data_IF_731457451671
#
_entry.id   IF_731457451671
#
_cell.length_a   1.000
_cell.length_b   1.000
_cell.length_c   1.000
_cell.angle_alpha   90.00
_cell.angle_beta   90.00
_cell.angle_gamma   90.00
#
_symmetry.space_group_name_H-M   'P 1'
#
loop_
_entity.id
_entity.type
_entity.pdbx_description
1 polymer ?
#
# COMPACT_ATOMS: atom_id res chain seq x y z
N UNK A 1 -40.27 -11.90 46.29
CA UNK A 1 -40.97 -11.47 44.72
C UNK A 1 -40.51 -12.96 44.07
N UNK A 2 -42.29 -13.14 43.36
CA UNK A 2 -42.26 -14.18 42.38
C UNK A 2 -41.86 -13.59 40.92
N UNK A 3 -41.23 -14.07 40.21
CA UNK A 3 -40.73 -13.63 39.06
C UNK A 3 -41.90 -14.08 38.05
N UNK A 4 -42.12 -13.14 37.05
CA UNK A 4 -43.02 -14.13 36.02
C UNK A 4 -42.59 -14.42 34.95
N UNK A 5 -42.87 -16.06 34.58
CA UNK A 5 -41.91 -16.63 33.91
C UNK A 5 -42.58 -16.02 31.90
N UNK A 6 -43.69 -15.70 32.16
CA UNK A 6 -43.77 -14.76 30.63
C UNK A 6 -43.28 -13.70 30.15
N UNK A 7 -42.48 -12.66 31.47
CA UNK A 7 -42.25 -11.39 31.33
C UNK A 7 -41.05 -11.52 30.28
N UNK A 8 -41.45 -10.58 28.75
CA UNK A 8 -40.03 -10.52 28.26
C UNK A 8 -38.92 -10.00 28.94
N UNK A 9 -37.48 -10.84 27.76
CA UNK A 9 -36.45 -10.28 28.60
C UNK A 9 -35.48 -10.67 27.85
N UNK A 10 -34.02 -9.80 27.58
CA UNK A 10 -33.26 -9.98 26.91
C UNK A 10 -32.54 -10.85 27.09
N UNK A 11 -31.58 -11.46 25.90
CA UNK A 11 -30.78 -12.40 25.90
C UNK A 11 -29.27 -11.67 26.51
N UNK A 12 -28.47 -12.48 27.14
CA UNK A 12 -26.79 -11.74 27.88
C UNK A 12 -26.10 -11.84 26.97
N UNK A 13 -26.17 -12.79 25.95
CA UNK A 13 -24.78 -12.53 24.91
C UNK A 13 -24.41 -11.77 24.03
N UNK A 14 -23.59 -10.94 24.58
CA UNK A 14 -23.37 -9.32 23.66
C UNK A 14 -23.04 -9.88 22.22
N UNK A 15 -24.11 -8.62 21.63
CA UNK A 15 -24.31 -8.57 20.21
C UNK A 15 -25.83 -9.20 20.20
N UNK A 16 -26.38 -10.08 20.75
CA UNK A 16 -27.18 -11.04 20.47
C UNK A 16 -28.72 -9.78 21.10
N UNK A 17 -29.44 -10.02 20.11
CA UNK A 17 -31.37 -8.97 19.92
C UNK A 17 -32.19 -9.60 20.62
N UNK A 18 -32.04 -10.73 20.56
CA UNK A 18 -33.19 -11.39 20.81
C UNK A 18 -33.64 -11.49 22.16
N UNK A 19 -35.14 -10.95 22.08
CA UNK A 19 -35.71 -10.48 23.11
C UNK A 19 -37.10 -11.65 23.15
N UNK A 20 -37.36 -12.36 24.57
CA UNK A 20 -38.37 -13.96 24.60
C UNK A 20 -38.90 -13.84 25.71
N UNK A 21 -39.82 -14.74 26.19
CA UNK A 21 -40.24 -15.18 27.31
C UNK A 21 -39.10 -16.04 28.23
N UNK A 22 -39.11 -15.23 29.71
CA UNK A 22 -38.07 -15.65 30.26
C UNK A 22 -37.64 -17.42 30.19
N UNK A 23 -39.20 -17.86 30.06
CA UNK A 23 -38.85 -19.73 30.64
C UNK A 23 -38.53 -19.94 28.82
N UNK A 24 -37.80 -19.29 27.80
CA UNK A 24 -37.42 -19.79 26.32
C UNK A 24 -36.35 -19.26 26.64
N UNK A 25 -35.80 -17.81 27.71
CA UNK A 25 -34.38 -17.65 27.27
C UNK A 25 -33.21 -18.73 27.63
N UNK A 26 -33.53 -19.84 28.65
CA UNK A 26 -32.25 -20.77 28.81
C UNK A 26 -32.25 -22.12 27.18
N UNK A 27 -33.43 -21.74 26.87
CA UNK A 27 -33.65 -23.04 24.97
C UNK A 27 -32.97 -22.44 23.86
N UNK A 28 -32.95 -20.51 24.11
CA UNK A 28 -32.37 -19.92 23.38
C UNK A 28 -30.37 -19.76 23.67
N UNK A 29 -30.32 -19.48 24.73
CA UNK A 29 -28.88 -19.37 25.08
C UNK A 29 -27.92 -20.60 24.77
N UNK A 30 -28.53 -21.84 24.89
CA UNK A 30 -27.90 -23.08 24.60
C UNK A 30 -27.71 -23.04 22.58
N UNK A 31 -28.36 -22.18 21.94
CA UNK A 31 -28.41 -22.52 20.68
C UNK A 31 -27.95 -20.93 19.79
N UNK A 32 -27.63 -19.87 20.80
CA UNK A 32 -27.51 -18.45 19.95
C UNK A 32 -25.83 -18.41 19.39
N UNK A 33 -26.52 -18.16 18.70
CA UNK A 33 -25.47 -17.75 17.56
C UNK A 33 -23.93 -16.55 18.05
N UNK A 34 -24.36 -16.48 18.91
CA UNK A 34 -23.55 -14.61 19.57
C UNK A 34 -22.90 -15.56 21.09
N UNK A 35 -23.40 -16.96 21.41
CA UNK A 35 -22.80 -17.72 23.01
C UNK A 35 -21.37 -17.87 22.37
N UNK A 36 -20.52 -17.05 23.18
CA UNK A 36 -19.06 -17.60 23.62
C UNK A 36 -18.80 -19.40 23.32
N UNK A 37 -17.93 -19.32 22.20
CA UNK A 37 -17.41 -20.95 22.51
C UNK A 37 -16.22 -20.91 22.70
N UNK A 38 -15.59 -21.93 22.92
CA UNK A 38 -13.84 -21.93 23.23
C UNK A 38 -13.70 -23.04 22.21
N UNK A 39 -12.43 -22.67 21.78
CA UNK A 39 -11.79 -23.40 20.91
C UNK A 39 -10.94 -24.44 21.37
N UNK A 40 -11.39 -25.61 21.10
CA UNK A 40 -10.36 -27.16 21.93
C UNK A 40 -8.98 -27.42 21.07
N UNK A 41 -8.51 -26.64 19.89
CA UNK A 41 -7.21 -26.31 19.63
C UNK A 41 -6.07 -25.26 19.98
N UNK A 42 -7.03 -24.26 19.79
CA UNK A 42 -6.39 -23.20 20.68
C UNK A 42 -6.47 -22.32 21.58
N UNK A 43 -7.40 -22.62 22.06
CA UNK A 43 -8.05 -22.11 23.81
C UNK A 43 -8.74 -21.00 23.79
N UNK A 44 -8.88 -20.09 22.42
CA UNK A 44 -9.70 -18.89 21.95
C UNK A 44 -10.86 -19.16 21.95
N UNK A 45 -11.91 -18.16 22.25
CA UNK A 45 -13.29 -17.73 22.61
C UNK A 45 -13.59 -17.21 21.48
N UNK A 46 -14.49 -17.64 20.81
CA UNK A 46 -14.73 -17.58 19.62
C UNK A 46 -16.48 -17.38 19.87
N UNK A 47 -17.41 -16.57 18.67
CA UNK A 47 -18.62 -16.70 18.57
C UNK A 47 -19.54 -18.00 17.95
N UNK A 48 -20.13 -18.62 18.51
CA UNK A 48 -20.91 -20.06 17.68
C UNK A 48 -20.84 -19.88 16.21
N UNK A 49 -21.47 -18.84 15.91
CA UNK A 49 -21.29 -18.34 15.06
C UNK A 49 -20.02 -18.61 13.43
N UNK A 50 -19.47 -18.17 14.79
CA UNK A 50 -17.73 -18.04 13.52
C UNK A 50 -16.70 -19.15 13.75
N UNK A 51 -17.30 -19.96 14.44
CA UNK A 51 -16.58 -21.26 15.18
C UNK A 51 -16.02 -22.02 13.84
N UNK A 52 -16.89 -22.93 13.43
CA UNK A 52 -16.58 -23.31 11.91
C UNK A 52 -15.70 -22.77 10.92
N UNK A 53 -15.65 -21.05 10.79
CA UNK A 53 -14.79 -20.46 9.97
C UNK A 53 -13.53 -20.16 10.67
N UNK A 54 -13.49 -19.94 12.20
CA UNK A 54 -12.13 -19.99 12.79
C UNK A 54 -11.27 -21.80 12.81
N UNK A 55 -12.42 -22.68 12.92
CA UNK A 55 -11.87 -24.15 12.87
C UNK A 55 -10.89 -24.47 11.61
N UNK A 56 -11.48 -23.95 9.98
CA UNK A 56 -11.16 -24.10 9.10
C UNK A 56 -10.25 -23.09 8.57
N UNK A 57 -10.29 -21.94 9.07
CA UNK A 57 -9.72 -20.91 8.20
C UNK A 57 -8.96 -20.16 9.00
N UNK A 58 -8.80 -19.95 9.83
CA UNK A 58 -8.18 -19.30 10.99
C UNK A 58 -7.70 -19.24 12.40
N UNK A 59 -7.96 -20.84 12.82
CA UNK A 59 -7.32 -21.35 13.83
C UNK A 59 -6.45 -21.75 13.70
N UNK A 60 -4.87 -20.95 14.52
CA UNK A 60 -3.18 -21.48 14.55
C UNK A 60 -3.17 -22.41 14.59
N UNK A 61 -3.49 -23.38 15.68
CA UNK A 61 -3.03 -24.40 16.07
C UNK A 61 -3.96 -25.56 15.00
N UNK A 62 -5.20 -25.65 14.27
CA UNK A 62 -5.98 -26.47 13.20
C UNK A 62 -4.66 -27.17 12.68
N UNK A 63 -4.58 -28.85 12.65
CA UNK A 63 -3.50 -29.04 11.51
C UNK A 63 -4.54 -29.43 10.39
N UNK A 64 -3.16 -29.49 9.19
CA UNK A 64 -3.62 -29.34 7.87
C UNK A 64 -2.40 -30.05 7.09
N UNK A 65 -2.54 -30.71 6.13
CA UNK A 65 -1.59 -31.39 5.24
C UNK A 65 -0.72 -30.33 4.40
N UNK A 66 0.44 -30.24 4.57
CA UNK A 66 1.31 -29.60 3.30
C UNK A 66 0.78 -30.19 1.60
N UNK A 67 0.56 -29.18 0.73
CA UNK A 67 0.09 -29.29 -0.29
C UNK A 67 1.01 -30.07 -1.17
N UNK A 68 2.61 -29.84 -0.94
CA UNK A 68 3.63 -30.86 -1.47
C UNK A 68 4.25 -32.05 -1.10
N UNK A 69 4.12 -31.95 0.51
CA UNK A 69 4.76 -33.37 0.67
C UNK A 69 4.05 -33.90 1.87
N UNK A 70 2.46 -34.00 1.86
CA UNK A 70 1.46 -34.27 2.31
C UNK A 70 1.67 -34.17 4.20
N UNK A 71 2.59 -33.76 4.85
CA UNK A 71 2.97 -33.95 6.14
C UNK A 71 1.74 -33.18 6.67
N UNK A 72 1.43 -33.58 8.45
CA UNK A 72 0.52 -32.85 8.71
C UNK A 72 1.32 -31.74 9.93
N UNK A 73 0.77 -30.77 9.74
CA UNK A 73 1.35 -29.66 10.61
C UNK A 73 0.27 -28.41 11.27
N UNK A 74 1.02 -27.97 12.04
CA UNK A 74 -0.22 -26.76 12.70
C UNK A 74 -0.22 -26.00 11.02
N UNK A 75 -1.45 -25.17 11.56
CA UNK A 75 -1.60 -24.07 10.38
C UNK A 75 -0.59 -22.59 10.40
N UNK A 76 0.02 -22.47 12.21
CA UNK A 76 0.83 -21.03 12.62
C UNK A 76 2.49 -21.98 11.52
N UNK A 77 2.85 -23.18 11.30
CA UNK A 77 3.97 -23.50 11.08
C UNK A 77 3.85 -23.64 9.40
N UNK A 78 2.84 -23.22 8.98
CA UNK A 78 2.42 -23.58 7.21
C UNK A 78 4.07 -22.65 6.81
N UNK A 79 4.27 -21.41 6.73
CA UNK A 79 4.98 -20.70 6.79
C UNK A 79 6.63 -20.78 6.84
N UNK A 80 6.99 -21.22 7.49
CA UNK A 80 8.11 -22.03 8.36
C UNK A 80 8.66 -23.45 7.23
N UNK A 81 7.10 -23.97 7.17
CA UNK A 81 7.44 -25.54 6.25
C UNK A 81 7.69 -25.19 5.06
N UNK A 82 7.02 -24.00 4.39
CA UNK A 82 7.27 -23.83 3.24
C UNK A 82 8.64 -23.81 2.54
N UNK A 83 9.35 -23.17 3.29
CA UNK A 83 10.74 -22.62 3.18
C UNK A 83 11.98 -23.90 3.21
N UNK A 84 11.34 -24.69 4.08
CA UNK A 84 12.29 -25.81 4.14
C UNK A 84 11.88 -27.69 3.96
N UNK A 85 10.74 -27.50 3.02
CA UNK A 85 9.70 -28.65 2.37
C UNK A 85 10.69 -28.87 1.60
N UNK A 86 10.87 -30.36 1.46
CA UNK A 86 11.87 -31.26 0.70
C UNK A 86 11.03 -31.50 -0.67
N UNK A 87 10.14 -31.87 -0.59
CA UNK A 87 9.63 -32.01 -2.15
C UNK A 87 9.36 -30.67 -2.68
N UNK A 88 9.40 -29.18 -2.00
CA UNK A 88 9.20 -28.38 -2.92
C UNK A 88 10.24 -27.74 -3.91
N UNK A 89 9.47 -27.52 -5.18
CA UNK A 89 10.31 -27.66 -6.57
C UNK A 89 10.59 -25.62 -6.37
N UNK A 90 12.28 -26.05 -6.41
CA UNK A 90 12.92 -24.91 -6.41
C UNK A 90 13.33 -24.62 -7.99
N UNK A 91 13.39 -23.27 -8.28
CA UNK A 91 14.11 -23.04 -9.58
C UNK A 91 15.91 -22.49 -9.32
N UNK A 92 16.36 -22.61 -9.63
CA UNK A 92 17.72 -22.49 -10.21
C UNK A 92 17.80 -20.82 -10.37
N UNK A 93 18.63 -20.07 -9.51
CA UNK A 93 18.43 -18.63 -9.78
C UNK A 93 19.27 -18.08 -10.82
N UNK A 94 20.14 -18.75 -10.72
CA UNK A 94 20.95 -18.52 -12.58
C UNK A 94 20.02 -18.05 -13.33
N UNK A 95 20.14 -16.94 -13.92
CA UNK A 95 19.45 -16.05 -14.94
C UNK A 95 19.80 -17.22 -16.13
N UNK A 96 18.73 -17.65 -17.50
CA UNK A 96 19.01 -18.57 -18.08
C UNK A 96 19.27 -19.80 -18.37
N UNK A 97 19.49 -20.50 -16.61
CA UNK A 97 19.55 -21.82 -16.52
C UNK A 97 18.32 -22.49 -16.79
N UNK A 98 17.16 -22.47 -16.27
CA UNK A 98 15.79 -22.74 -16.53
C UNK A 98 15.52 -24.00 -15.38
N UNK A 99 16.64 -24.31 -14.91
CA UNK A 99 16.57 -26.10 -13.87
C UNK A 99 15.55 -25.57 -12.97
N UNK A 100 14.76 -26.92 -12.77
CA UNK A 100 14.00 -26.92 -11.83
C UNK A 100 13.97 -28.54 -11.09
N UNK A 101 14.17 -28.15 -10.06
CA UNK A 101 14.09 -29.93 -9.05
C UNK A 101 13.28 -29.84 -7.63
N UNK A 102 12.71 -30.21 -7.07
CA UNK A 102 12.51 -30.94 -5.69
C UNK A 102 13.65 -30.42 -4.94
N UNK A 103 13.45 -29.87 -3.61
CA UNK A 103 14.86 -29.23 -2.65
C UNK A 103 15.00 -30.55 -2.01
N UNK A 104 14.88 -31.29 -1.24
CA UNK A 104 15.45 -32.35 -0.94
C UNK A 104 16.52 -33.17 -2.32
N UNK A 105 16.67 -32.96 -3.53
CA UNK A 105 17.93 -33.15 -4.78
C UNK A 105 18.45 -32.43 -5.28
N UNK A 106 18.05 -31.21 -4.78
CA UNK A 106 18.47 -29.56 -5.70
C UNK A 106 19.84 -29.68 -5.56
N UNK A 107 20.35 -29.76 -4.47
CA UNK A 107 22.08 -30.02 -3.70
C UNK A 107 22.86 -30.49 -5.12
N UNK A 108 22.15 -31.55 -5.76
CA UNK A 108 23.34 -32.45 -6.93
C UNK A 108 23.46 -31.61 -8.05
N UNK A 109 22.35 -30.94 -7.98
CA UNK A 109 22.53 -29.50 -9.46
C UNK A 109 23.39 -28.68 -9.12
N UNK A 110 23.79 -28.33 -7.77
CA UNK A 110 24.62 -27.27 -7.28
C UNK A 110 25.66 -27.67 -7.01
N UNK A 111 26.34 -29.00 -7.33
CA UNK A 111 27.61 -29.34 -6.87
C UNK A 111 27.95 -30.55 -8.05
N UNK A 112 27.15 -30.41 -9.29
CA UNK A 112 27.50 -30.78 -10.72
C UNK A 112 28.35 -30.01 -11.28
N UNK A 113 29.89 -30.07 -11.27
CA UNK A 113 31.01 -29.52 -11.59
C UNK A 113 30.98 -29.02 -13.46
N UNK A 114 29.70 -29.65 -14.12
CA UNK A 114 29.29 -29.24 -15.89
C UNK A 114 28.14 -28.59 -15.45
N UNK A 115 27.46 -28.29 -14.63
CA UNK A 115 26.39 -27.66 -14.32
C UNK A 115 26.72 -26.06 -13.83
N UNK A 116 27.68 -26.01 -12.86
CA UNK A 116 28.53 -24.94 -12.36
C UNK A 116 29.53 -24.51 -13.32
N UNK A 117 29.89 -24.63 -14.60
CA UNK A 117 30.77 -24.27 -15.62
C UNK A 117 29.48 -23.50 -16.41
N UNK A 118 28.81 -24.46 -16.48
CA UNK A 118 28.28 -23.18 -17.62
C UNK A 118 27.29 -21.89 -17.27
N UNK A 119 26.90 -22.06 -15.29
CA UNK A 119 26.10 -21.53 -14.46
C UNK A 119 27.63 -20.20 -14.77
N UNK A 120 28.73 -20.29 -14.59
CA UNK A 120 29.99 -19.71 -14.62
C UNK A 120 29.64 -18.22 -16.14
N UNK A 121 29.52 -19.08 -17.13
CA UNK A 121 29.07 -18.73 -18.43
C UNK A 121 28.02 -17.51 -18.25
N UNK A 122 26.59 -18.48 -18.13
CA UNK A 122 25.50 -17.09 -18.06
C UNK A 122 26.08 -15.97 -17.23
N UNK A 123 26.35 -16.17 -15.93
CA UNK A 123 26.83 -14.88 -15.25
C UNK A 123 27.75 -14.15 -15.42
N UNK A 124 28.59 -14.97 -16.92
CA UNK A 124 29.55 -13.73 -17.18
C UNK A 124 28.59 -12.72 -18.22
N UNK A 125 27.89 -13.61 -19.10
CA UNK A 125 26.73 -13.32 -20.20
C UNK A 125 25.94 -12.03 -19.22
N UNK A 126 25.68 -12.45 -17.78
CA UNK A 126 24.96 -11.36 -17.91
C UNK A 126 25.52 -9.90 -16.93
N UNK A 127 26.99 -10.41 -16.49
CA UNK A 127 27.59 -9.60 -16.00
C UNK A 127 28.31 -8.45 -17.33
N UNK A 128 27.92 -8.83 -18.40
CA UNK A 128 28.59 -8.37 -19.50
C UNK A 128 27.47 -7.32 -19.98
N UNK A 129 26.48 -7.66 -20.45
CA UNK A 129 24.90 -7.20 -20.40
C UNK A 129 24.82 -5.84 -19.64
N UNK A 130 25.15 -6.57 -18.24
CA UNK A 130 24.57 -4.84 -17.32
C UNK A 130 25.88 -4.20 -17.13
N UNK A 131 26.83 -4.25 -17.79
CA UNK A 131 28.01 -3.15 -17.68
C UNK A 131 27.50 -2.34 -18.89
N UNK A 132 27.05 -3.47 -20.14
CA UNK A 132 26.90 -2.20 -21.47
C UNK A 132 25.88 -1.19 -20.81
N UNK A 133 24.54 -2.04 -20.19
CA UNK A 133 23.42 -0.88 -19.83
C UNK A 133 23.94 -0.15 -18.70
N UNK A 134 24.87 -0.34 -17.86
CA UNK A 134 24.97 0.63 -17.14
C UNK A 134 25.93 1.78 -17.97
N UNK A 135 27.02 1.66 -18.78
CA UNK A 135 27.80 2.42 -19.51
C UNK A 135 26.50 3.33 -21.04
N UNK A 136 25.14 2.60 -20.84
CA UNK A 136 24.43 3.57 -21.60
C UNK A 136 23.70 4.48 -20.89
N UNK A 137 23.13 4.17 -19.57
CA UNK A 137 22.57 4.64 -18.46
C UNK A 137 23.15 6.42 -18.58
N UNK A 138 24.96 5.81 -17.91
CA UNK A 138 25.77 6.78 -18.21
C UNK A 138 25.74 7.67 -18.86
N UNK A 139 26.04 7.60 -20.14
CA UNK A 139 25.40 8.23 -21.27
C UNK A 139 24.33 9.10 -21.45
N UNK A 140 23.37 8.90 -20.94
CA UNK A 140 22.00 9.45 -21.12
C UNK A 140 21.98 10.51 -19.62
N UNK A 141 22.51 9.80 -19.01
CA UNK A 141 22.81 10.81 -17.26
C UNK A 141 23.41 11.76 -17.73
N UNK A 142 24.27 11.76 -18.32
CA UNK A 142 25.07 12.80 -19.03
C UNK A 142 24.52 14.17 -20.03
N UNK A 143 24.26 13.32 -20.84
CA UNK A 143 22.96 13.78 -22.00
C UNK A 143 21.90 14.75 -21.19
N UNK A 144 21.46 14.49 -20.01
CA UNK A 144 20.12 14.89 -19.38
C UNK A 144 20.99 16.45 -18.63
N UNK A 145 21.96 15.91 -17.91
CA UNK A 145 22.70 17.02 -17.01
C UNK A 145 23.17 18.14 -17.96
N UNK A 146 23.78 17.35 -19.31
CA UNK A 146 23.47 18.96 -20.00
C UNK A 146 23.09 19.58 -20.40
N UNK A 147 21.45 18.96 -20.83
CA UNK A 147 20.01 19.80 -21.06
C UNK A 147 19.95 20.25 -19.95
N UNK A 148 19.92 19.72 -18.93
CA UNK A 148 19.05 20.85 -17.99
C UNK A 148 20.21 21.87 -17.54
N UNK A 149 20.98 21.84 -17.54
CA UNK A 149 21.89 23.03 -17.48
C UNK A 149 22.04 23.88 -18.83
N UNK A 150 21.36 23.42 -20.28
CA UNK A 150 21.12 24.76 -20.98
C UNK A 150 19.82 25.37 -20.41
N UNK A 151 18.73 24.36 -19.36
CA UNK A 151 17.36 25.09 -19.43
C UNK A 151 17.90 26.14 -17.93
N UNK A 152 18.68 25.46 -17.16
CA UNK A 152 18.61 26.38 -16.62
C UNK A 152 19.47 27.30 -16.58
N UNK A 153 20.70 27.76 -17.98
CA UNK A 153 20.87 28.45 -18.70
C UNK A 153 19.50 29.89 -19.02
N UNK A 154 18.87 29.47 -20.05
CA UNK A 154 17.42 29.85 -20.50
C UNK A 154 16.97 30.23 -19.74
N UNK A 155 16.32 29.72 -18.44
CA UNK A 155 15.45 30.46 -17.42
C UNK A 155 16.22 31.36 -16.75
N UNK A 156 17.52 31.86 -16.50
CA UNK A 156 18.08 32.88 -15.79
C UNK A 156 18.01 33.80 -16.95
N UNK A 157 18.64 33.78 -18.28
CA UNK A 157 18.43 34.92 -19.46
C UNK A 157 16.88 35.25 -19.16
N UNK A 158 15.73 34.38 -19.40
CA UNK A 158 14.12 35.11 -19.33
C UNK A 158 13.75 35.72 -18.17
N UNK A 159 14.27 35.21 -16.54
CA UNK A 159 14.34 35.91 -15.47
C UNK A 159 14.64 37.25 -15.60
N UNK A 160 15.81 37.07 -15.80
CA UNK A 160 16.57 38.61 -15.85
C UNK A 160 15.96 39.35 -17.13
N UNK A 161 15.42 39.18 -17.95
CA UNK A 161 14.66 40.04 -19.34
C UNK A 161 13.30 40.54 -18.69
N UNK A 162 12.67 39.56 -17.97
CA UNK A 162 11.24 39.88 -17.08
C UNK A 162 11.49 40.91 -15.84
N UNK A 163 12.44 40.76 -15.21
CA UNK A 163 12.99 41.56 -13.88
C UNK A 163 13.46 43.23 -14.87
N UNK A 164 14.07 43.31 -15.85
CA UNK A 164 14.27 44.43 -16.60
C UNK A 164 13.20 44.76 -16.83
N UNK A 165 11.80 43.99 -17.60
CA UNK A 165 10.92 44.82 -18.26
C UNK A 165 9.53 45.39 -17.28
N UNK A 166 9.90 44.39 -15.83
CA UNK A 166 9.00 44.96 -14.35
C UNK A 166 9.48 46.46 -13.99
N UNK A 167 10.80 46.26 -13.97
CA UNK A 167 11.37 47.57 -13.96
C UNK A 167 11.17 49.35 -14.55
N UNK A 168 11.04 48.43 -16.06
CA UNK A 168 10.57 49.89 -16.99
C UNK A 168 9.21 50.01 -16.75
N UNK A 169 7.98 48.56 -16.58
CA UNK A 169 6.80 49.01 -16.38
C UNK A 169 6.80 50.11 -14.94
N UNK A 170 7.33 49.99 -14.17
CA UNK A 170 7.04 51.08 -12.55
C UNK A 170 7.91 52.15 -13.22
N UNK A 171 8.66 52.22 -13.95
CA UNK A 171 9.32 53.46 -14.35
C UNK A 171 8.55 54.53 -15.11
N UNK A 172 7.72 53.36 -15.82
CA UNK A 172 6.67 54.48 -16.70
C UNK A 172 5.52 55.27 -15.97
N UNK A 173 5.09 53.77 -15.49
CA UNK A 173 3.77 54.35 -14.48
C UNK A 173 4.29 55.07 -13.45
N UNK A 174 5.48 55.13 -12.63
CA UNK A 174 5.73 56.95 -11.93
C UNK A 174 5.71 58.08 -12.96
N UNK A 175 6.37 57.64 -14.36
CA UNK A 175 6.14 59.14 -15.06
C UNK A 175 4.91 59.32 -15.01
N UNK A 176 3.59 58.03 -15.40
CA UNK A 176 2.42 58.47 -16.12
C UNK A 176 2.18 59.08 -14.67
N UNK A 177 1.88 58.33 -13.23
CA UNK A 177 1.09 59.67 -12.13
C UNK A 177 2.09 60.59 -11.84
N UNK A 178 3.27 60.93 -11.74
CA UNK A 178 3.60 62.26 -12.13
C UNK A 178 3.10 63.18 -12.95
N UNK A 179 3.13 62.72 -14.12
CA UNK A 179 1.83 63.79 -15.18
C UNK A 179 0.59 63.59 -15.20
N UNK A 180 -0.31 63.19 -14.11
CA UNK A 180 -1.68 63.06 -13.53
C UNK A 180 -2.07 65.16 -13.21
N UNK A 181 -2.74 65.64 -14.34
CA UNK A 181 -3.00 67.07 -13.78
C UNK A 181 -3.99 66.85 -12.48
N UNK A 182 -3.20 67.66 -11.66
CA UNK A 182 -4.55 67.91 -10.36
C UNK A 182 -6.00 68.45 -10.99
N UNK A 183 -6.69 67.38 -10.46
CA UNK A 183 -8.16 67.62 -10.96
C UNK A 183 -8.32 68.71 -10.20
N UNK A 184 -8.57 70.08 -10.83
CA UNK A 184 -9.11 71.07 -10.22
C UNK A 184 -10.85 71.00 -9.14
N UNK A 185 -10.27 70.64 -7.76
CA UNK A 185 -11.66 70.38 -6.57
C UNK A 185 -12.91 71.67 -7.62
N UNK A 186 -13.64 71.39 -8.21
CA UNK A 186 -14.67 72.46 -8.40
C UNK A 186 -15.31 72.78 -7.11
N UNK A 187 -15.12 74.47 -7.11
CA UNK A 187 -16.28 74.61 -5.59
C UNK A 187 -17.44 74.27 -6.31
N UNK A 188 -18.05 74.14 -5.24
CA UNK A 188 -19.48 73.60 -5.49
C UNK A 188 -20.17 75.29 -4.61
N UNK A 189 -20.91 75.60 -6.15
CA UNK A 189 -21.33 76.86 -5.66
C UNK A 189 -22.88 76.66 -6.10
N UNK A 190 -23.76 77.37 -5.16
CA UNK A 190 -25.01 76.62 -5.50
C UNK A 190 -25.88 77.14 -6.53
N UNK A 191 -27.23 76.88 -6.91
CA UNK A 191 -27.97 77.34 -8.02
C UNK A 191 -29.32 77.81 -7.31
N UNK A 192 -29.41 79.37 -7.19
CA UNK A 192 -30.29 80.13 -7.35
C UNK A 192 -30.26 81.05 -8.63
N UNK A 193 -31.01 81.02 -9.77
CA UNK A 193 -32.35 81.55 -10.07
C UNK A 193 -32.37 82.97 -10.74
N UNK A 194 -32.75 82.76 -12.31
CA UNK A 194 -32.35 83.89 -12.89
C UNK A 194 -33.71 83.40 -13.84
N UNK A 195 -35.27 84.09 -13.23
CA UNK A 195 -36.10 84.03 -14.15
C UNK A 195 -36.96 85.27 -13.91
N UNK A 196 -37.21 86.27 -15.06
CA UNK A 196 -37.84 87.61 -15.64
C UNK A 196 -36.79 88.22 -16.05
#
# INVERSE_FOLDING_TARGET
>A
HRVCPKSPVQCTNDGCLYIGPREHIKAHEENCAFQPFRCHECHEVVEQRDFEHHLFNSCPEAKECCVTCQQVLHRREREAHSKVCPEEILHCAVEGCGFKQRRASFETHLLDPAVMARHIVLMAECLQTLKTDQQDKDLRLQRLEAEVSMLQKENTMLLNTQTKMVAQLEKAQSLSNAKAPHRPLVPTVPWTEFHG
#
